data_IF_791041685547
#
_entry.id   IF_791041685547
#
_cell.length_a   1.000
_cell.length_b   1.000
_cell.length_c   1.000
_cell.angle_alpha   90.00
_cell.angle_beta   90.00
_cell.angle_gamma   90.00
#
_symmetry.space_group_name_H-M   'P 1'
#
loop_
_entity.id
_entity.type
_entity.pdbx_description
1 polymer ?
#
# COMPACT_ATOMS: atom_id res chain seq x y z
N UNK A 1 14.27 -16.61 4.29
CA UNK A 1 14.71 -14.99 3.65
C UNK A 1 15.59 -14.17 4.78
N UNK A 2 16.47 -13.40 3.61
CA UNK A 2 17.64 -12.89 4.12
C UNK A 2 16.38 -10.99 4.69
N UNK A 3 16.59 -10.75 5.81
CA UNK A 3 15.97 -9.72 6.67
C UNK A 3 16.77 -8.45 5.82
N UNK A 4 17.65 -8.48 5.92
CA UNK A 4 18.92 -6.58 5.71
C UNK A 4 18.46 -6.60 4.23
N UNK A 5 18.15 -7.35 3.15
CA UNK A 5 17.80 -7.04 2.22
C UNK A 5 16.15 -6.85 1.73
N UNK A 6 15.01 -7.45 2.82
CA UNK A 6 13.65 -7.42 2.40
C UNK A 6 12.95 -6.55 3.71
N UNK A 7 12.21 -5.79 2.32
CA UNK A 7 11.25 -4.65 3.42
C UNK A 7 9.72 -4.87 2.83
N UNK A 8 9.17 -4.70 4.21
CA UNK A 8 7.61 -5.02 4.07
C UNK A 8 6.96 -3.41 3.60
N UNK A 9 6.26 -3.77 2.77
CA UNK A 9 5.76 -2.43 1.63
C UNK A 9 3.93 -1.98 1.97
N UNK A 10 4.11 -1.71 2.86
CA UNK A 10 2.19 -1.31 3.34
C UNK A 10 1.41 -0.04 2.33
N UNK A 11 1.00 -0.87 1.20
CA UNK A 11 0.50 0.20 0.16
C UNK A 11 -0.52 0.70 0.71
N UNK A 12 -0.91 2.16 0.97
CA UNK A 12 -2.19 2.68 0.54
C UNK A 12 -2.92 2.54 2.20
N UNK A 13 -2.55 2.07 2.97
CA UNK A 13 -3.37 1.71 4.41
C UNK A 13 -3.39 3.05 5.39
N UNK A 14 -3.82 4.48 4.57
CA UNK A 14 -3.88 5.17 5.15
C UNK A 14 -5.35 5.72 5.86
N UNK A 15 -5.43 6.74 7.14
CA UNK A 15 -6.63 7.04 7.59
C UNK A 15 -7.77 7.16 6.67
N UNK A 16 -7.83 7.96 5.74
CA UNK A 16 -9.09 8.29 4.42
C UNK A 16 -9.32 7.56 3.39
N UNK A 17 -8.53 5.94 3.89
CA UNK A 17 -8.93 5.01 3.14
C UNK A 17 -9.59 3.97 3.54
N UNK A 18 -9.31 3.75 5.30
CA UNK A 18 -9.67 2.16 5.99
C UNK A 18 -9.73 3.05 7.45
N UNK A 19 -9.92 3.93 7.69
CA UNK A 19 -10.71 4.58 9.55
C UNK A 19 -12.29 4.96 8.86
N UNK A 20 -12.92 4.37 10.05
CA UNK A 20 -14.06 4.79 10.08
C UNK A 20 -13.95 6.37 10.41
N UNK A 21 -13.61 6.97 10.26
CA UNK A 21 -14.10 8.96 10.17
C UNK A 21 -13.04 9.06 8.35
N UNK A 22 -12.40 8.53 8.21
CA UNK A 22 -12.07 9.08 7.11
C UNK A 22 -12.67 9.44 5.42
N UNK A 23 -12.11 9.36 4.55
CA UNK A 23 -12.75 9.93 3.33
C UNK A 23 -13.44 8.83 2.54
N UNK A 24 -13.30 7.65 2.32
CA UNK A 24 -13.66 5.87 1.75
C UNK A 24 -14.79 5.85 2.84
N UNK A 25 -14.89 6.06 4.35
CA UNK A 25 -15.71 5.17 5.41
C UNK A 25 -17.12 6.27 5.05
N UNK A 26 -16.81 7.86 4.81
CA UNK A 26 -17.67 8.82 4.23
C UNK A 26 -18.49 8.95 2.89
N UNK A 27 -18.02 8.43 2.17
CA UNK A 27 -18.19 7.54 0.77
C UNK A 27 -19.01 6.34 0.44
N UNK A 28 -19.01 5.44 2.03
CA UNK A 28 -19.14 4.03 1.77
C UNK A 28 -18.58 3.10 0.90
N UNK A 29 -17.63 3.37 1.09
CA UNK A 29 -16.43 2.92 -0.29
C UNK A 29 -15.05 2.41 0.62
N UNK A 30 -15.19 1.75 2.14
CA UNK A 30 -14.61 0.68 2.97
C UNK A 30 -15.34 -0.59 2.52
N UNK A 31 -14.73 -1.60 2.07
CA UNK A 31 -14.73 -3.07 2.54
C UNK A 31 -14.50 -3.58 3.53
N UNK A 32 -15.26 -4.67 4.02
CA UNK A 32 -14.64 -5.20 4.95
C UNK A 32 -13.50 -5.91 5.24
N UNK A 33 -12.77 -6.21 4.19
CA UNK A 33 -11.85 -6.95 3.92
C UNK A 33 -10.68 -5.79 4.02
N UNK A 34 -10.71 -4.66 3.40
CA UNK A 34 -9.94 -3.44 3.62
C UNK A 34 -9.60 -2.95 5.08
N UNK A 35 -10.65 -2.57 5.99
CA UNK A 35 -10.55 -2.43 7.09
C UNK A 35 -10.05 -3.46 8.24
N UNK A 36 -9.83 -4.83 7.71
CA UNK A 36 -9.55 -5.69 8.11
C UNK A 36 -7.93 -5.89 8.37
N UNK A 37 -7.01 -5.33 7.41
CA UNK A 37 -5.70 -5.13 7.15
C UNK A 37 -4.86 -5.36 7.88
N UNK A 38 -5.16 -3.75 8.64
CA UNK A 38 -4.28 -3.27 9.81
C UNK A 38 -3.70 -4.18 10.91
N UNK A 39 -4.90 -5.06 11.21
CA UNK A 39 -4.65 -6.08 12.71
C UNK A 39 -4.35 -7.60 11.73
N UNK A 40 -3.98 -7.87 10.37
CA UNK A 40 -3.87 -8.85 10.17
C UNK A 40 -2.57 -8.40 9.65
N UNK A 41 -2.08 -7.47 9.28
CA UNK A 41 -0.60 -7.05 8.49
C UNK A 41 0.43 -6.57 9.86
N UNK A 42 -0.02 -6.26 11.14
CA UNK A 42 0.41 -5.89 11.92
C UNK A 42 1.59 -7.26 12.91
N UNK A 43 1.17 -8.16 12.86
CA UNK A 43 2.01 -9.33 13.73
C UNK A 43 3.44 -9.33 12.26
N UNK A 44 3.03 -9.47 11.11
CA UNK A 44 4.43 -9.43 10.09
C UNK A 44 5.17 -7.88 10.64
N UNK A 45 4.58 -7.34 10.28
CA UNK A 45 5.22 -5.73 10.37
C UNK A 45 6.17 -5.81 11.88
N UNK A 46 5.54 -6.20 12.90
CA UNK A 46 5.99 -6.36 14.46
C UNK A 46 7.40 -7.11 14.27
N UNK A 47 7.10 -8.53 13.77
CA UNK A 47 7.93 -9.30 13.58
C UNK A 47 9.28 -9.15 12.77
N UNK A 48 8.48 -8.28 11.64
CA UNK A 48 10.15 -7.58 10.36
C UNK A 48 10.88 -6.71 11.41
N UNK A 49 10.45 -5.80 12.02
CA UNK A 49 11.20 -4.99 13.03
C UNK A 49 11.60 -5.27 14.03
N UNK A 50 11.73 -6.49 14.76
CA UNK A 50 12.14 -7.22 15.57
C UNK A 50 13.51 -7.63 15.66
N UNK A 51 13.39 -8.01 14.14
CA UNK A 51 14.65 -8.73 13.44
C UNK A 51 15.44 -7.83 12.43
N UNK A 52 15.26 -6.64 12.46
CA UNK A 52 15.37 -5.54 11.88
C UNK A 52 15.40 -5.20 10.59
N UNK A 53 14.45 -5.74 10.01
CA UNK A 53 14.01 -5.62 8.39
C UNK A 53 13.50 -4.21 8.76
N UNK A 54 13.08 -3.66 7.09
CA UNK A 54 12.28 -2.80 6.91
C UNK A 54 10.73 -2.36 6.97
N UNK A 55 10.27 -1.73 7.62
CA UNK A 55 9.01 -1.10 7.21
C UNK A 55 8.54 -0.16 6.46
N UNK A 56 7.97 -0.17 5.32
CA UNK A 56 7.66 1.04 4.59
C UNK A 56 6.31 1.34 4.22
N UNK A 57 5.73 2.66 3.96
CA UNK A 57 4.16 2.75 3.62
C UNK A 57 4.29 3.99 2.07
N UNK A 58 3.09 3.92 1.72
CA UNK A 58 3.09 4.72 0.32
C UNK A 58 1.47 5.52 1.23
N UNK A 59 1.78 6.84 0.54
CA UNK A 59 0.81 7.71 0.82
C UNK A 59 0.38 8.10 -0.48
N UNK A 60 -0.78 7.49 -0.71
CA UNK A 60 -1.44 8.62 -1.78
C UNK A 60 -1.79 9.76 -1.39
N UNK A 61 -1.78 10.35 -2.22
CA UNK A 61 -1.72 12.05 -1.78
C UNK A 61 -2.89 13.00 -3.39
N UNK A 62 -3.63 13.34 -3.12
CA UNK A 62 -4.29 14.91 -3.15
C UNK A 62 -3.66 16.08 -3.86
N UNK A 63 -2.84 15.86 -4.52
CA UNK A 63 -1.89 17.99 -3.75
C UNK A 63 -3.26 18.69 -4.54
N UNK A 64 -3.55 19.49 -3.47
CA UNK A 64 -4.26 20.80 -3.76
C UNK A 64 -3.84 21.81 -4.70
N UNK A 65 -4.66 22.06 -5.71
CA UNK A 65 -4.82 22.95 -6.96
C UNK A 65 -5.19 24.80 -6.01
N UNK A 66 -5.48 25.44 -7.06
CA UNK A 66 -5.24 26.89 -6.84
C UNK A 66 -7.10 27.20 -6.06
N UNK A 67 -7.36 27.41 -4.86
CA UNK A 67 -8.12 27.33 -4.18
C UNK A 67 -8.55 25.88 -2.90
N UNK A 68 -7.43 24.94 -2.89
CA UNK A 68 -7.45 23.98 -2.33
C UNK A 68 -8.47 22.54 -2.71
N UNK A 69 -8.71 22.93 -3.38
CA UNK A 69 -9.41 21.73 -4.39
C UNK A 69 -8.36 20.97 -4.76
N UNK A 70 -8.79 19.26 -5.03
CA UNK A 70 -7.32 18.12 -4.90
C UNK A 70 -7.81 18.16 -6.91
N UNK A 71 -6.29 18.24 -7.11
CA UNK A 71 -5.77 18.18 -8.66
C UNK A 71 -6.39 16.53 -8.66
N UNK A 72 -7.12 16.27 -9.52
CA UNK A 72 -8.13 14.75 -9.18
C UNK A 72 -8.22 14.62 -11.04
N UNK A 73 -7.76 13.37 -11.48
CA UNK A 73 -8.43 12.81 -12.70
C UNK A 73 -9.68 12.86 -12.76
N UNK A 74 -10.73 13.58 -14.31
CA UNK A 74 -11.81 13.36 -14.59
C UNK A 74 -12.26 11.87 -14.01
N UNK A 75 -11.47 10.93 -14.43
CA UNK A 75 -11.63 9.28 -14.61
C UNK A 75 -11.74 9.12 -13.03
N UNK A 76 -10.80 9.56 -12.10
CA UNK A 76 -10.60 9.27 -10.79
C UNK A 76 -12.49 9.98 -9.73
N UNK A 77 -12.34 11.26 -10.55
CA UNK A 77 -13.48 11.70 -9.76
C UNK A 77 -15.18 11.14 -10.35
N UNK A 78 -14.76 10.77 -11.36
CA UNK A 78 -16.03 9.83 -11.55
C UNK A 78 -16.52 8.47 -10.88
N UNK A 79 -15.28 8.21 -10.46
CA UNK A 79 -15.17 6.43 -9.55
C UNK A 79 -15.57 7.17 -8.19
N UNK A 80 -15.06 8.13 -7.89
CA UNK A 80 -14.95 8.67 -7.13
C UNK A 80 -15.47 10.18 -6.73
N UNK A 81 -16.91 10.35 -6.63
CA UNK A 81 -17.65 11.46 -6.75
C UNK A 81 -17.43 12.00 -4.98
N UNK A 82 -17.19 11.35 -4.17
CA UNK A 82 -17.25 11.74 -2.78
C UNK A 82 -16.04 12.60 -2.39
N UNK A 83 -14.71 12.46 -3.27
CA UNK A 83 -13.68 12.86 -2.91
C UNK A 83 -13.97 14.60 -2.75
N UNK A 84 -13.10 15.10 -1.83
CA UNK A 84 -13.30 16.56 -1.68
C UNK A 84 -12.11 17.47 -0.93
N UNK A 85 -12.09 18.99 -1.18
CA UNK A 85 -11.04 19.50 -0.46
C UNK A 85 -10.63 18.99 0.91
N UNK A 86 -9.67 18.62 1.06
CA UNK A 86 -8.51 18.00 2.85
C UNK A 86 -8.81 16.72 2.67
N UNK A 87 -9.46 15.85 1.71
CA UNK A 87 -9.39 14.31 1.21
C UNK A 87 -7.74 14.40 1.02
N UNK A 88 -6.91 13.15 1.49
CA UNK A 88 -5.62 12.98 1.33
C UNK A 88 -4.47 14.21 1.34
N UNK A 89 -4.70 14.98 1.68
CA UNK A 89 -4.15 16.52 1.68
C UNK A 89 -2.82 16.02 2.24
N UNK A 90 -1.28 16.45 1.87
CA UNK A 90 -0.18 16.28 2.34
C UNK A 90 0.00 17.10 3.33
N UNK A 91 0.26 15.90 4.78
CA UNK A 91 0.49 16.53 5.93
C UNK A 91 -0.70 16.08 7.02
N UNK A 92 -1.77 15.88 6.28
CA UNK A 92 -3.30 15.74 6.62
C UNK A 92 -3.28 14.01 7.84
N UNK A 93 -4.03 14.24 8.73
CA UNK A 93 -4.25 13.21 9.47
C UNK A 93 -4.54 11.84 8.08
N UNK A 94 -5.74 12.44 7.58
CA UNK A 94 -6.04 11.27 6.13
C UNK A 94 -4.66 10.87 5.60
N UNK A 95 -3.95 11.19 5.40
CA UNK A 95 -3.01 11.12 4.63
C UNK A 95 -1.91 9.94 5.56
N UNK A 96 -1.87 10.35 6.84
CA UNK A 96 -1.38 9.35 7.17
C UNK A 96 -1.60 7.82 7.19
N UNK A 97 -0.35 6.77 7.51
CA UNK A 97 -0.45 5.46 7.59
C UNK A 97 -0.98 5.09 9.09
N UNK A 98 -2.13 4.18 9.01
CA UNK A 98 -3.60 4.08 10.10
C UNK A 98 -2.35 3.72 11.85
N UNK A 99 -2.87 4.04 12.89
CA UNK A 99 -1.91 4.42 14.16
C UNK A 99 -0.92 2.15 14.63
N UNK A 100 -2.11 1.37 13.81
CA UNK A 100 -2.17 0.26 13.85
C UNK A 100 -0.40 -0.31 13.79
N UNK A 101 -0.39 0.16 12.55
CA UNK A 101 1.48 0.30 11.53
C UNK A 101 2.47 0.72 11.74
N UNK A 102 2.44 1.98 13.01
CA UNK A 102 3.11 2.59 13.17
C UNK A 102 4.28 1.74 14.31
N UNK A 103 5.72 2.28 14.15
CA UNK A 103 6.19 3.26 13.26
C UNK A 103 6.48 2.63 11.96
N UNK A 104 6.81 3.48 10.97
CA UNK A 104 7.16 3.14 9.83
C UNK A 104 8.85 3.92 9.37
N UNK A 105 9.49 2.82 9.06
CA UNK A 105 10.82 2.96 8.63
C UNK A 105 11.34 4.63 7.68
N UNK A 106 10.39 4.41 6.71
CA UNK A 106 10.20 5.64 5.20
C UNK A 106 8.56 5.31 5.06
N UNK A 107 8.11 6.91 4.39
CA UNK A 107 6.90 6.79 3.85
C UNK A 107 7.34 7.60 2.36
N UNK A 108 6.29 7.03 1.85
CA UNK A 108 6.60 7.61 0.46
C UNK A 108 5.21 8.08 -0.56
N UNK A 109 5.00 9.42 -0.78
CA UNK A 109 3.70 10.11 -1.42
C UNK A 109 3.74 8.88 -3.07
N UNK A 110 2.39 9.05 -3.19
CA UNK A 110 2.00 8.35 -4.58
C UNK A 110 0.95 9.41 -5.11
N UNK A 111 1.08 9.86 -6.51
CA UNK A 111 0.33 10.51 -7.47
C UNK A 111 -0.45 9.75 -8.21
N UNK A 112 0.01 8.42 -8.02
CA UNK A 112 -0.69 7.57 -9.58
C UNK A 112 -0.94 6.02 -8.83
N UNK A 113 -1.28 5.14 -9.35
CA UNK A 113 -1.55 3.63 -8.70
C UNK A 113 -0.39 3.05 -8.64
N UNK A 114 1.47 3.01 -9.48
CA UNK A 114 2.51 2.92 -8.88
C UNK A 114 3.16 3.56 -7.79
N UNK A 115 3.74 2.73 -6.89
CA UNK A 115 4.61 3.47 -6.15
C UNK A 115 5.58 3.92 -6.74
N UNK A 116 6.56 3.33 -7.38
CA UNK A 116 7.49 4.27 -8.28
C UNK A 116 7.27 5.21 -9.19
N UNK A 117 6.02 5.78 -9.39
CA UNK A 117 5.84 6.81 -10.73
C UNK A 117 6.07 7.89 -9.90
N UNK A 118 6.53 8.79 -10.62
CA UNK A 118 7.28 10.01 -9.94
C UNK A 118 7.73 10.47 -8.60
N UNK A 119 8.34 9.40 -7.90
CA UNK A 119 7.60 9.39 -6.78
C UNK A 119 10.09 9.27 -6.04
N UNK A 120 9.94 9.02 -4.87
CA UNK A 120 11.81 8.65 -4.31
C UNK A 120 11.39 7.07 -3.69
N UNK A 121 10.66 6.59 -3.99
CA UNK A 121 10.46 5.21 -3.67
C UNK A 121 11.85 4.04 -3.53
N UNK A 122 12.20 4.28 -5.69
CA UNK A 122 13.12 3.31 -6.14
C UNK A 122 14.75 3.91 -5.32
N UNK A 123 14.56 4.97 -5.30
CA UNK A 123 15.97 5.99 -4.43
C UNK A 123 16.28 5.57 -2.83
N UNK A 124 14.69 5.25 -2.43
CA UNK A 124 14.63 4.80 -0.84
C UNK A 124 15.08 3.18 -0.80
N UNK A 125 14.63 2.74 -1.82
CA UNK A 125 14.78 1.32 -1.12
C UNK A 125 16.12 0.96 -1.76
N UNK A 126 16.94 1.49 -2.62
CA UNK A 126 18.54 1.30 -3.05
C UNK A 126 19.23 2.06 -1.70
N UNK A 127 19.12 3.02 -1.26
CA UNK A 127 19.78 3.67 -0.04
C UNK A 127 19.38 2.56 0.94
N UNK A 128 18.26 2.06 1.58
CA UNK A 128 18.46 0.80 2.38
C UNK A 128 18.82 -0.64 1.81
N UNK A 129 19.60 -0.75 0.65
CA UNK A 129 19.84 -2.12 0.28
C UNK A 129 19.04 -3.09 0.03
N UNK A 130 17.20 -2.88 -0.54
CA UNK A 130 16.44 -3.30 -0.21
C UNK A 130 16.32 -4.23 -1.78
N UNK A 131 16.70 -5.69 -1.83
CA UNK A 131 16.25 -6.23 -3.24
C UNK A 131 15.13 -6.79 -3.64
N UNK A 132 14.64 -7.14 -2.08
CA UNK A 132 13.26 -8.11 -2.13
C UNK A 132 12.08 -6.82 -1.86
N UNK A 133 10.87 -7.04 -1.93
CA UNK A 133 9.68 -6.42 -1.09
C UNK A 133 8.09 -7.26 -1.03
N UNK A 134 8.02 -7.65 0.47
CA UNK A 134 6.53 -8.57 0.57
C UNK A 134 5.85 -6.74 0.75
N UNK A 135 4.71 -7.08 -0.32
CA UNK A 135 4.01 -6.37 -0.47
C UNK A 135 2.37 -6.99 -0.20
N UNK A 136 1.77 -5.61 0.79
CA UNK A 136 0.69 -6.07 1.42
C UNK A 136 -0.36 -4.69 0.92
N UNK A 137 -1.47 -4.14 1.14
CA UNK A 137 -2.47 -2.84 0.97
C UNK A 137 -3.50 -3.08 0.18
N UNK A 138 -3.60 -1.90 -0.35
CA UNK A 138 -4.91 -1.87 -1.27
C UNK A 138 -4.73 -0.89 -2.03
N UNK A 139 -5.54 -0.86 -3.63
CA UNK A 139 -5.90 -2.08 -3.68
C UNK A 139 -5.75 -3.08 -4.54
N UNK A 140 -5.59 -4.18 -4.64
CA UNK A 140 -5.28 -5.70 -5.09
C UNK A 140 -4.98 -5.09 -6.47
N UNK A 141 -6.07 -4.85 -7.23
CA UNK A 141 -6.20 -4.73 -9.11
C UNK A 141 -5.52 -3.14 -9.03
N UNK A 142 -5.41 -2.62 -7.85
CA UNK A 142 -4.89 -0.96 -8.73
C UNK A 142 -3.41 -0.85 -8.00
N UNK A 143 -3.40 -0.28 -7.01
CA UNK A 143 -2.05 0.43 -6.20
C UNK A 143 -1.06 -0.77 -5.81
N UNK A 144 -2.09 -1.88 -5.93
CA UNK A 144 -0.81 -2.94 -5.69
C UNK A 144 -0.51 -3.68 -6.59
N UNK A 145 -1.03 -3.93 -7.66
CA UNK A 145 -0.79 -4.46 -8.58
C UNK A 145 0.20 -3.71 -9.60
N UNK A 146 -0.25 -2.91 -10.02
CA UNK A 146 0.92 -1.49 -10.41
C UNK A 146 2.07 -1.31 -9.93
N UNK A 147 2.45 -1.18 -8.73
CA UNK A 147 3.26 -1.02 -7.83
C UNK A 147 4.05 -2.37 -8.50
N UNK A 148 3.40 -3.56 -8.05
CA UNK A 148 4.55 -4.59 -7.94
C UNK A 148 5.11 -5.24 -9.46
N UNK A 149 4.62 -4.82 -10.70
CA UNK A 149 4.75 -4.82 -11.99
C UNK A 149 5.88 -3.89 -12.02
N UNK A 150 5.96 -2.37 -11.26
CA UNK A 150 6.86 -1.67 -11.62
C UNK A 150 7.86 -2.11 -10.79
N UNK A 151 8.08 -2.94 -9.46
CA UNK A 151 9.07 -3.41 -8.85
C UNK A 151 9.54 -4.75 -10.00
N UNK A 152 9.03 -5.46 -10.16
CA UNK A 152 9.08 -6.29 -11.37
C UNK A 152 10.44 -6.03 -12.80
N UNK A 153 9.90 -4.97 -13.42
CA UNK A 153 10.61 -4.17 -14.57
C UNK A 153 11.86 -3.65 -13.73
N UNK A 154 12.07 -3.62 -12.28
CA UNK A 154 13.11 -2.86 -11.71
C UNK A 154 14.49 -3.95 -11.41
N UNK A 155 14.01 -4.93 -11.52
CA UNK A 155 14.68 -6.55 -10.67
C UNK A 155 14.70 -6.84 -9.42
N UNK A 156 13.82 -6.07 -8.61
CA UNK A 156 12.86 -5.58 -7.27
C UNK A 156 12.20 -7.40 -7.46
N UNK A 157 12.57 -8.43 -6.33
CA UNK A 157 11.85 -9.59 -6.60
C UNK A 157 10.74 -9.14 -4.97
N UNK A 158 9.31 -9.67 -5.41
CA UNK A 158 7.99 -9.40 -4.65
C UNK A 158 7.61 -10.78 -4.66
N UNK A 159 7.09 -10.58 -3.33
CA UNK A 159 6.26 -11.61 -2.72
C UNK A 159 4.92 -10.86 -2.08
N UNK A 160 3.86 -11.03 -2.87
CA UNK A 160 2.70 -10.57 -2.57
C UNK A 160 1.82 -11.47 -1.33
N UNK A 161 1.16 -10.77 -0.55
CA UNK A 161 0.65 -10.87 0.29
C UNK A 161 -0.85 -11.50 0.32
N UNK A 162 -1.45 -12.49 -0.33
CA UNK A 162 -3.07 -12.41 -0.53
C UNK A 162 -3.88 -11.82 0.11
N UNK A 163 -3.66 -12.69 1.49
CA UNK A 163 -4.65 -12.46 2.67
C UNK A 163 -4.32 -11.07 3.37
N UNK A 164 -2.93 -10.42 2.75
CA UNK A 164 -2.72 -9.34 3.15
C UNK A 164 -3.04 -8.09 2.13
N UNK A 165 -3.84 -8.25 1.29
CA UNK A 165 -4.22 -7.36 0.24
C UNK A 165 -5.75 -7.53 0.25
N UNK A 166 -6.44 -6.22 -0.17
CA UNK A 166 -7.80 -6.03 -0.58
C UNK A 166 -8.38 -5.36 -2.23
N UNK A 167 -9.51 -5.71 -2.31
CA UNK A 167 -10.04 -4.77 -3.41
C UNK A 167 -11.22 -4.48 -3.24
N UNK A 168 -12.01 -3.79 -4.16
CA UNK A 168 -13.47 -3.59 -4.06
C UNK A 168 -14.53 -4.72 -4.08
N UNK A 169 -13.81 -5.38 -4.69
CA UNK A 169 -14.58 -7.28 -4.81
C UNK A 169 -13.84 -8.02 -4.42
N UNK A 170 -14.25 -9.43 -3.62
CA UNK A 170 -13.31 -10.44 -3.79
C UNK A 170 -13.02 -11.16 -5.03
N UNK A 171 -14.38 -11.18 -6.10
CA UNK A 171 -13.78 -11.24 -7.38
C UNK A 171 -12.54 -10.31 -8.26
N UNK A 172 -12.77 -9.17 -8.01
CA UNK A 172 -11.40 -8.50 -8.52
C UNK A 172 -10.01 -8.83 -7.51
N UNK A 173 -10.32 -8.96 -6.47
CA UNK A 173 -9.15 -9.12 -5.66
C UNK A 173 -8.60 -10.77 -6.52
N UNK A 174 -9.37 -11.55 -6.64
CA UNK A 174 -8.85 -12.82 -7.04
C UNK A 174 -8.22 -13.15 -8.43
N UNK A 175 -9.12 -12.04 -8.68
CA UNK A 175 -8.19 -11.85 -10.52
C UNK A 175 -7.14 -10.85 -10.61
N UNK A 176 -6.65 -9.78 -9.70
CA UNK A 176 -5.40 -9.46 -9.65
C UNK A 176 -4.63 -9.98 -8.72
N UNK A 177 -4.77 -11.05 -8.26
CA UNK A 177 -3.63 -12.06 -7.27
C UNK A 177 -3.09 -12.99 -8.58
N UNK A 178 -3.92 -13.75 -9.40
CA UNK A 178 -4.28 -14.44 -10.56
C UNK A 178 -2.97 -13.75 -11.31
N UNK A 179 -3.21 -12.61 -11.82
CA UNK A 179 -2.72 -11.83 -12.79
C UNK A 179 -1.30 -10.96 -11.95
N UNK A 180 -1.26 -11.52 -11.12
CA UNK A 180 0.21 -11.28 -10.16
C UNK A 180 1.50 -12.27 -10.37
N UNK A 181 0.99 -13.51 -10.47
CA UNK A 181 1.58 -14.53 -10.55
C UNK A 181 2.80 -14.57 -11.43
N UNK A 182 2.81 -14.38 -12.89
CA UNK A 182 3.89 -14.15 -13.47
C UNK A 182 5.42 -13.13 -13.45
N UNK A 183 4.79 -12.42 -12.27
CA UNK A 183 5.92 -11.41 -11.96
C UNK A 183 5.87 -11.20 -10.69
N UNK A 184 5.06 -11.82 -9.60
CA UNK A 184 5.90 -11.68 -8.24
C UNK A 184 5.10 -13.38 -7.56
N UNK A 185 5.83 -13.53 -6.58
CA UNK A 185 5.57 -15.03 -5.47
C UNK A 185 3.82 -14.04 -4.95
N UNK A 186 3.53 -15.54 -4.84
CA UNK A 186 2.01 -15.33 -3.80
C UNK A 186 2.15 -16.42 -2.65
N UNK A 187 1.82 -15.46 -1.41
CA UNK A 187 1.96 -16.19 -0.10
C UNK A 187 1.33 -15.61 0.74
N UNK A 188 0.46 -16.00 1.41
CA UNK A 188 0.06 -16.02 3.08
C UNK A 188 0.65 -15.44 3.81
N UNK A 189 0.32 -14.31 4.75
CA UNK A 189 0.95 -13.90 5.96
C UNK A 189 1.61 -15.01 6.91
N UNK A 190 0.86 -15.83 7.25
CA UNK A 190 1.41 -17.15 8.11
C UNK A 190 2.73 -17.66 7.38
N UNK A 191 2.83 -18.08 6.04
CA UNK A 191 3.96 -18.59 5.23
C UNK A 191 5.28 -17.73 5.13
N UNK A 192 4.99 -16.39 5.49
CA UNK A 192 6.02 -15.30 4.87
C UNK A 192 6.71 -15.10 6.86
N UNK A 193 5.67 -15.04 7.67
CA UNK A 193 6.20 -15.22 8.82
C UNK A 193 6.78 -16.69 9.70
N UNK A 194 6.67 -17.74 8.37
CA UNK A 194 7.20 -18.86 9.11
C UNK A 194 8.55 -19.03 8.79
N UNK A 195 8.63 -18.03 7.63
CA UNK A 195 10.07 -17.95 6.85
C UNK A 195 11.13 -17.04 7.51
N UNK A 196 10.41 -16.22 8.19
CA UNK A 196 10.92 -14.93 9.09
C UNK A 196 11.63 -15.79 10.35
N UNK A 197 10.72 -16.83 10.83
CA UNK A 197 11.08 -17.20 12.29
C UNK A 197 12.46 -18.23 11.96
#
# INVERSE_FOLDING_TARGET
MNLATTALLLVDLQNDFIHPNGAYARGGAVSAEAAALPAKLKPLADALRAKGGVVGGTLFTLVPGRGGEPMISPHLKKLRPFLRKGDFLPGSWGQQVVDELQPLDFTVEKLAYSAFYMSRLEWLLRKFGIERLIVGGIVTNGGVASTVRDAHVRDIEVTVLEDGCAAPTPAMHKAAIEGLRPVADIAAIAEVLKSIG
#
